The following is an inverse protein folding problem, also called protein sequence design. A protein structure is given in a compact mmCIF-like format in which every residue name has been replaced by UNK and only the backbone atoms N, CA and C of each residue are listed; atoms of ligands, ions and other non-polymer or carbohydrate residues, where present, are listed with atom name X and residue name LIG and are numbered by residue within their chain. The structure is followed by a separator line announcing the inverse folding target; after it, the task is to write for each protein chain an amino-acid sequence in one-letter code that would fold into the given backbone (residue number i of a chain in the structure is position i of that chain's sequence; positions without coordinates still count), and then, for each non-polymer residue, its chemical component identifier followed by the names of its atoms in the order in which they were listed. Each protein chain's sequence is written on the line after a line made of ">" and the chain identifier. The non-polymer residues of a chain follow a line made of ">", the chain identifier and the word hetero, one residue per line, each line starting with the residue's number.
data_IF_328459218398
#
_entry.id   IF_328459218398
#
_cell.length_a   1.000
_cell.length_b   1.000
_cell.length_c   1.000
_cell.angle_alpha   90.00
_cell.angle_beta   90.00
_cell.angle_gamma   90.00
#
_symmetry.space_group_name_H-M   'P 1'
#
loop_
_entity.id
_entity.type
_entity.pdbx_description
1 polymer ?
#
# COMPACT_ATOMS: atom_id res chain seq x y z
N UNK A 1 -1.85 -5.98 20.92
CA UNK A 1 -2.35 -6.94 20.33
C UNK A 1 -3.19 -6.91 18.75
N UNK A 2 -2.81 -7.15 17.56
CA UNK A 2 -3.72 -6.93 16.57
C UNK A 2 -4.45 -8.44 16.48
N UNK A 3 -5.77 -8.22 16.86
CA UNK A 3 -6.65 -9.16 16.03
C UNK A 3 -6.85 -10.08 14.71
N UNK A 4 -6.62 -11.59 15.08
CA UNK A 4 -6.31 -11.81 13.29
C UNK A 4 -7.87 -11.41 12.50
N UNK A 5 -7.31 -10.99 11.24
CA UNK A 5 -8.28 -10.74 10.06
C UNK A 5 -8.93 -9.10 10.52
N UNK A 6 -8.34 -8.74 11.68
CA UNK A 6 -8.33 -7.23 11.60
C UNK A 6 -7.42 -6.19 11.23
N UNK A 7 -7.77 -4.85 10.23
CA UNK A 7 -6.53 -4.09 10.13
C UNK A 7 -6.29 -3.76 11.42
N UNK A 8 -4.89 -2.93 11.22
CA UNK A 8 -3.95 -2.03 12.73
C UNK A 8 -4.92 -0.66 12.33
N UNK A 9 -4.70 0.38 13.29
CA UNK A 9 -5.07 1.42 12.92
C UNK A 9 -3.78 2.31 12.20
N UNK A 10 -4.04 2.95 11.69
CA UNK A 10 -2.89 3.76 10.29
C UNK A 10 -1.68 4.08 11.32
N UNK A 11 -0.72 3.85 10.42
CA UNK A 11 0.54 4.49 11.57
C UNK A 11 1.32 4.90 10.06
N UNK A 12 2.01 6.09 10.54
CA UNK A 12 3.31 6.14 9.02
C UNK A 12 3.93 5.70 8.65
N UNK A 13 4.38 5.35 7.59
CA UNK A 13 5.13 4.61 6.48
C UNK A 13 6.59 4.71 6.88
N UNK A 14 7.42 3.44 7.35
CA UNK A 14 8.43 3.71 7.30
C UNK A 14 9.73 3.34 6.10
N UNK A 15 10.80 2.97 6.27
CA UNK A 15 11.97 2.66 5.37
C UNK A 15 11.60 1.25 4.68
N UNK A 16 10.66 0.64 5.12
CA UNK A 16 10.43 -0.59 5.22
C UNK A 16 9.21 -1.12 4.23
N UNK A 17 8.03 0.29 4.95
CA UNK A 17 6.79 0.02 4.00
C UNK A 17 7.12 0.78 2.90
N UNK A 18 8.38 1.84 2.23
CA UNK A 18 8.44 2.50 1.32
C UNK A 18 9.22 1.59 0.12
N UNK A 19 10.66 0.55 0.73
CA UNK A 19 10.43 -0.46 0.29
C UNK A 19 9.69 -1.18 -0.62
N UNK A 20 8.92 -1.97 0.20
CA UNK A 20 7.90 -2.85 -0.19
C UNK A 20 6.91 -1.84 -1.29
N UNK A 21 6.54 -0.10 -1.55
CA UNK A 21 6.36 0.29 -2.48
C UNK A 21 6.85 0.06 -3.83
N UNK A 22 8.30 0.45 -3.17
CA UNK A 22 9.25 0.77 -4.53
C UNK A 22 9.43 -1.35 -5.35
N UNK A 23 9.43 -1.71 -4.65
CA UNK A 23 9.35 -3.27 -5.38
C UNK A 23 7.85 -3.34 -6.41
N UNK A 24 7.22 -2.38 -5.73
CA UNK A 24 5.93 -3.09 -6.68
C UNK A 24 5.52 -1.82 -7.53
N UNK A 25 6.51 -0.79 -7.74
CA UNK A 25 5.87 0.52 -8.74
C UNK A 25 5.62 -0.34 -9.90
N UNK A 26 6.56 -0.83 -10.46
CA UNK A 26 6.38 -1.17 -11.71
C UNK A 26 4.68 -2.08 -12.15
N UNK A 27 4.63 -2.78 -11.28
CA UNK A 27 2.90 -3.48 -11.14
C UNK A 27 2.10 -2.53 -10.77
N UNK A 28 2.39 -2.00 -10.18
CA UNK A 28 1.35 -0.29 -10.18
C UNK A 28 1.57 -0.24 -11.49
N UNK A 29 2.17 0.76 -11.82
CA UNK A 29 2.26 1.40 -13.05
C UNK A 29 1.83 0.79 -13.78
N UNK A 30 1.76 -0.97 -14.61
CA UNK A 30 1.16 -1.26 -15.38
C UNK A 30 0.03 -1.20 -15.28
N UNK A 31 -0.62 -1.76 -13.85
CA UNK A 31 -2.26 -1.54 -13.71
C UNK A 31 -2.97 -0.51 -14.11
N UNK A 32 -2.43 0.83 -13.86
CA UNK A 32 -2.70 2.32 -13.86
C UNK A 32 -2.77 2.61 -15.15
N UNK A 33 -1.73 2.08 -16.13
CA UNK A 33 -1.41 2.49 -17.50
C UNK A 33 -0.69 4.12 -17.19
N UNK A 34 -0.23 4.38 -15.90
CA UNK A 34 0.85 5.77 -15.81
C UNK A 34 1.81 5.79 -15.50
N UNK A 35 2.72 6.51 -15.23
CA UNK A 35 4.02 6.37 -14.93
C UNK A 35 3.81 7.75 -13.58
N UNK A 36 4.23 7.49 -12.80
CA UNK A 36 4.65 7.83 -11.86
C UNK A 36 5.86 8.09 -11.21
N UNK A 37 6.06 9.76 -11.15
CA UNK A 37 7.23 10.36 -10.84
C UNK A 37 7.66 10.62 -9.09
N UNK A 38 6.67 10.63 -8.49
CA UNK A 38 6.79 11.00 -7.55
C UNK A 38 6.27 9.36 -7.05
N UNK A 39 6.27 8.54 -5.60
CA UNK A 39 5.92 7.42 -5.38
C UNK A 39 6.27 7.22 -3.94
N UNK A 40 5.84 7.80 -2.80
CA UNK A 40 6.06 8.02 -1.05
C UNK A 40 5.26 7.59 -0.31
N UNK A 41 5.37 6.54 0.33
CA UNK A 41 4.78 5.92 0.94
C UNK A 41 4.54 7.06 2.17
N UNK A 42 2.91 7.04 2.82
CA UNK A 42 2.88 7.79 4.11
C UNK A 42 2.28 6.89 5.15
N UNK A 43 1.16 6.59 4.60
CA UNK A 43 0.38 5.99 5.82
C UNK A 43 0.41 4.46 5.37
N UNK A 44 0.29 3.78 6.60
CA UNK A 44 0.04 2.37 6.01
C UNK A 44 -0.69 1.40 7.48
N UNK A 45 -1.75 0.11 6.91
CA UNK A 45 -2.05 -0.70 7.95
C UNK A 45 -1.77 -2.11 7.63
N UNK A 46 -1.59 -2.77 8.40
CA UNK A 46 -1.34 -4.23 8.29
C UNK A 46 -2.91 -5.68 8.75
N UNK A 47 -3.06 -6.48 8.28
CA UNK A 47 -3.47 -7.66 8.91
C UNK A 47 -2.84 -8.79 8.44
N UNK A 48 -2.90 -9.68 9.43
CA UNK A 48 -2.83 -10.78 9.68
C UNK A 48 -3.86 -12.08 8.92
N UNK A 49 -3.46 -12.59 8.14
CA UNK A 49 -4.38 -13.61 7.47
C UNK A 49 -3.61 -15.21 7.28
N UNK A 50 -3.76 -15.79 6.37
CA UNK A 50 -3.00 -17.03 5.98
C UNK A 50 -1.66 -16.24 5.03
N UNK A 51 -0.89 -15.00 5.74
CA UNK A 51 0.04 -14.44 4.98
C UNK A 51 -0.14 -13.15 5.77
N UNK A 52 -0.44 -11.90 4.87
CA UNK A 52 -0.18 -10.60 5.44
C UNK A 52 -0.53 -9.78 4.55
N UNK A 53 -1.49 -8.69 4.39
CA UNK A 53 -2.03 -8.02 3.55
C UNK A 53 -1.42 -6.44 4.28
N UNK A 54 -1.18 -5.21 3.21
CA UNK A 54 -0.68 -4.51 3.61
C UNK A 54 -1.38 -3.01 3.21
N UNK A 55 -2.23 -2.39 3.62
CA UNK A 55 -2.71 -1.44 2.89
C UNK A 55 -1.85 -0.05 2.98
N UNK A 56 -1.45 0.22 2.45
CA UNK A 56 -0.62 1.34 1.96
C UNK A 56 -1.26 2.76 0.91
N UNK A 57 -0.96 4.15 2.08
CA UNK A 57 -1.29 5.42 1.22
C UNK A 57 0.05 5.25 0.45
N UNK A 58 0.02 5.98 -0.69
CA UNK A 58 1.04 6.49 -1.64
C UNK A 58 0.84 7.68 -1.82
N UNK A 59 1.83 8.84 -1.77
CA UNK A 59 1.58 10.12 -2.61
C UNK A 59 2.20 10.06 -3.87
N UNK A 60 1.39 10.40 -4.86
CA UNK A 60 2.12 10.21 -6.44
C UNK A 60 2.41 11.70 -6.92
N UNK A 61 2.01 13.05 -6.28
CA UNK A 61 2.65 14.41 -6.48
C UNK A 61 1.07 14.64 -7.07
N UNK A 62 1.08 16.24 -7.53
CA UNK A 62 0.05 17.14 -7.73
C UNK A 62 -1.35 17.17 -6.79
N UNK A 63 -1.10 16.45 -5.28
CA UNK A 63 -2.47 16.73 -4.48
C UNK A 63 -3.27 15.38 -4.79
N UNK A 64 -2.43 14.16 -5.38
CA UNK A 64 -3.01 12.85 -6.05
C UNK A 64 -2.18 11.97 -4.88
N UNK A 65 -2.59 10.65 -4.44
CA UNK A 65 -2.86 10.14 -3.93
C UNK A 65 -2.87 8.09 -4.48
N UNK A 66 -2.64 7.39 -3.91
CA UNK A 66 -2.85 5.98 -4.41
C UNK A 66 -3.19 5.12 -2.93
N UNK A 67 -3.94 4.39 -3.19
CA UNK A 67 -4.41 3.42 -2.20
C UNK A 67 -4.00 2.03 -2.65
N UNK A 68 -3.05 1.25 -2.13
CA UNK A 68 -2.82 -0.07 -2.48
C UNK A 68 -3.08 -0.78 -1.62
N UNK A 69 -3.20 -2.34 -2.37
CA UNK A 69 -3.47 -3.96 -1.41
C UNK A 69 -2.50 -4.49 -1.53
N UNK A 70 -1.73 -4.92 -1.05
CA UNK A 70 -0.63 -6.15 -1.43
C UNK A 70 -0.99 -6.85 -0.11
N UNK A 71 -0.28 -8.26 -1.07
CA UNK A 71 -0.66 -9.13 -0.64
C UNK A 71 1.06 -9.75 -0.45
N UNK A 72 1.29 -10.23 1.12
CA UNK A 72 2.26 -11.32 1.19
C UNK A 72 2.37 -12.58 1.52
N UNK A 73 2.76 -13.35 0.93
CA UNK A 73 2.71 -14.46 1.05
C UNK A 73 3.76 -15.12 2.57
N UNK A 74 3.33 -16.14 2.81
CA UNK A 74 4.30 -17.28 3.71
C UNK A 74 5.74 -16.92 3.08
N UNK A 75 6.09 -17.12 1.76
CA UNK A 75 7.68 -17.10 1.08
C UNK A 75 7.87 -15.80 1.21
N UNK A 76 7.38 -14.86 1.78
CA UNK A 76 7.69 -13.20 0.79
C UNK A 76 7.98 -12.89 -0.09
N UNK A 77 6.96 -13.65 -0.60
CA UNK A 77 6.62 -13.01 -2.18
C UNK A 77 5.09 -11.75 -1.82
N UNK A 78 5.11 -10.58 -2.63
CA UNK A 78 4.83 -9.77 -2.42
C UNK A 78 4.08 -9.44 -3.92
N UNK A 79 2.85 -9.01 -3.69
CA UNK A 79 2.04 -8.90 -5.07
C UNK A 79 0.94 -7.82 -5.27
N UNK A 80 0.58 -7.34 -6.13
CA UNK A 80 -0.27 -6.06 -6.02
C UNK A 80 -1.54 -6.74 -6.20
N UNK A 81 -2.52 -6.85 -5.21
CA UNK A 81 -4.25 -7.15 -5.12
C UNK A 81 -5.08 -5.98 -5.80
N UNK A 82 -5.46 -4.94 -5.41
CA UNK A 82 -5.54 -3.51 -5.43
C UNK A 82 -5.26 -2.27 -5.85
N UNK A 83 -5.59 -1.32 -6.91
CA UNK A 83 -5.24 -0.24 -6.60
C UNK A 83 -6.35 0.91 -7.04
N UNK A 84 -6.34 1.70 -5.75
CA UNK A 84 -7.54 2.57 -6.27
C UNK A 84 -6.73 3.90 -6.08
N UNK A 85 -7.42 5.07 -7.08
CA UNK A 85 -7.03 6.44 -7.03
C UNK A 85 -7.35 7.14 -5.88
N UNK A 86 -6.73 8.12 -4.80
CA UNK A 86 -7.45 9.13 -4.70
C UNK A 86 -6.78 10.16 -4.22
N UNK A 87 -7.31 11.60 -3.51
CA UNK A 87 -6.72 12.72 -3.52
C UNK A 87 -5.70 12.09 -2.14
N UNK A 88 -4.74 13.29 -2.34
CA UNK A 88 -3.21 12.67 -1.06
C UNK A 88 -3.67 13.22 0.00
N UNK A 89 -5.10 13.92 0.61
CA UNK A 89 -5.41 13.83 1.96
C UNK A 89 -6.85 12.92 2.23
N UNK A 90 -6.89 11.95 1.11
CA UNK A 90 -8.09 10.97 1.63
C UNK A 90 -7.16 10.04 3.04
N UNK A 91 -8.38 9.78 3.89
CA UNK A 91 -8.08 9.10 4.79
C UNK A 91 -8.05 7.28 4.45
N UNK A 92 -6.76 6.78 5.03
CA UNK A 92 -6.52 5.57 4.58
C UNK A 92 -7.53 4.45 5.49
N UNK A 93 -8.67 4.05 4.77
CA UNK A 93 -9.84 2.86 5.21
C UNK A 93 -9.45 1.46 4.20
N UNK A 94 -10.31 1.02 4.76
CA UNK A 94 -10.03 -0.84 4.21
C UNK A 94 -10.98 -0.94 2.89
N UNK A 95 -10.53 -1.21 2.16
CA UNK A 95 -11.40 -1.41 0.43
C UNK A 95 -11.14 -2.28 -0.29
#
# INVERSE_FOLDING_TARGET
>A
MSKIGEYTEPRKADEKIQQLCNQVKDQVETKTGKEYKQFTAILYRTQVVAGKNFLIKVDVGDLNGLHLLLYRDLSDRVEVIKVEEHKKDDPLVPF
#
